data_IF_374999170120
#
_entry.id   IF_374999170120
#
_cell.length_a   1.000
_cell.length_b   1.000
_cell.length_c   1.000
_cell.angle_alpha   90.00
_cell.angle_beta   90.00
_cell.angle_gamma   90.00
#
_symmetry.space_group_name_H-M   'P 1'
#
loop_
_entity.id
_entity.type
_entity.pdbx_description
1 polymer ?
#
# COMPACT_ATOMS: atom_id res chain seq x y z
N UNK A 1 3.40 -11.26 -15.87
CA UNK A 1 4.46 -11.55 -15.32
C UNK A 1 5.34 -10.57 -15.88
N UNK A 2 6.70 -10.49 -15.10
CA UNK A 2 7.97 -10.11 -15.25
C UNK A 2 8.64 -11.03 -16.58
N UNK A 3 9.46 -10.25 -17.09
CA UNK A 3 9.91 -10.63 -18.54
C UNK A 3 11.42 -11.31 -17.54
N UNK A 4 11.72 -12.51 -18.43
CA UNK A 4 13.25 -13.05 -17.52
C UNK A 4 14.36 -12.50 -18.13
N UNK A 5 14.25 -11.23 -18.63
CA UNK A 5 15.51 -10.21 -18.05
C UNK A 5 15.50 -9.26 -17.30
N UNK A 6 14.37 -9.48 -16.59
CA UNK A 6 14.08 -7.80 -15.47
C UNK A 6 14.85 -8.34 -14.33
N UNK A 7 15.69 -7.16 -13.80
CA UNK A 7 16.66 -7.26 -12.88
C UNK A 7 15.86 -7.54 -11.35
N UNK A 8 14.25 -7.16 -11.32
CA UNK A 8 13.51 -7.32 -10.12
C UNK A 8 12.91 -9.31 -10.00
N UNK A 9 13.08 -9.48 -11.30
CA UNK A 9 13.19 -11.12 -11.86
C UNK A 9 14.33 -12.18 -11.09
N UNK A 10 15.60 -11.77 -11.43
CA UNK A 10 16.67 -12.01 -10.82
C UNK A 10 16.63 -12.34 -9.32
N UNK A 11 16.29 -10.93 -8.69
CA UNK A 11 16.34 -10.64 -7.12
C UNK A 11 15.12 -11.94 -6.83
N UNK A 12 14.11 -12.07 -7.66
CA UNK A 12 13.26 -13.03 -6.75
C UNK A 12 13.64 -14.47 -7.08
N UNK A 13 14.12 -14.91 -8.61
CA UNK A 13 14.59 -16.80 -8.44
C UNK A 13 16.19 -16.39 -7.30
N UNK A 14 16.78 -15.73 -7.16
CA UNK A 14 17.91 -15.51 -6.19
C UNK A 14 17.58 -16.23 -4.81
N UNK A 15 16.14 -15.06 -3.93
CA UNK A 15 15.54 -15.35 -2.79
C UNK A 15 14.86 -16.82 -3.07
N UNK A 16 14.12 -17.32 -4.04
CA UNK A 16 13.81 -18.79 -4.00
C UNK A 16 14.97 -19.94 -3.94
N UNK A 17 16.11 -19.65 -4.61
CA UNK A 17 17.13 -20.65 -4.43
C UNK A 17 17.79 -20.47 -3.03
N UNK A 18 17.49 -19.30 -2.34
CA UNK A 18 18.53 -19.87 -1.02
C UNK A 18 17.20 -19.76 -0.46
N UNK A 19 16.21 -19.95 -0.32
CA UNK A 19 15.11 -20.60 0.60
C UNK A 19 15.09 -22.24 0.47
N UNK A 20 15.36 -22.54 -0.77
CA UNK A 20 14.52 -23.81 -1.50
C UNK A 20 15.67 -24.70 -1.74
N UNK A 21 17.14 -23.91 -2.39
CA UNK A 21 18.08 -24.61 -2.12
C UNK A 21 17.96 -25.64 -3.74
N UNK A 22 16.98 -26.45 -4.16
CA UNK A 22 16.39 -26.86 -5.48
C UNK A 22 15.20 -26.71 -6.08
N UNK A 23 15.58 -26.55 -7.37
CA UNK A 23 13.72 -26.70 -8.18
C UNK A 23 12.59 -27.39 -7.76
N UNK A 24 12.97 -28.41 -7.74
CA UNK A 24 11.90 -30.01 -7.06
C UNK A 24 11.53 -29.40 -6.08
N UNK A 25 12.20 -28.84 -4.83
CA UNK A 25 11.66 -28.57 -4.26
C UNK A 25 10.67 -27.05 -3.85
N UNK A 26 10.64 -26.16 -4.78
CA UNK A 26 10.31 -24.73 -4.82
C UNK A 26 8.65 -25.73 -5.38
N UNK A 27 8.97 -26.18 -6.95
CA UNK A 27 7.91 -27.01 -7.43
C UNK A 27 7.14 -27.65 -6.31
N UNK A 28 8.06 -28.50 -5.62
CA UNK A 28 6.82 -29.31 -5.10
C UNK A 28 6.15 -28.19 -3.55
N UNK A 29 6.50 -27.20 -3.15
CA UNK A 29 5.78 -26.40 -2.51
C UNK A 29 4.72 -25.52 -2.65
N UNK A 30 5.04 -25.18 -3.92
CA UNK A 30 4.35 -24.44 -5.07
C UNK A 30 2.74 -24.94 -5.74
N UNK A 31 3.06 -26.55 -5.72
CA UNK A 31 2.19 -27.60 -6.88
C UNK A 31 2.69 -26.75 -8.15
N UNK A 32 3.91 -26.74 -8.33
CA UNK A 32 4.71 -26.17 -9.70
C UNK A 32 4.71 -27.36 -10.41
N UNK A 33 5.35 -27.21 -11.79
CA UNK A 33 6.12 -28.18 -12.63
C UNK A 33 7.09 -27.27 -13.40
N UNK A 34 7.89 -26.23 -12.67
CA UNK A 34 8.66 -25.85 -13.89
C UNK A 34 9.93 -26.73 -14.31
N UNK A 35 10.34 -26.53 -15.56
CA UNK A 35 11.56 -27.32 -15.79
C UNK A 35 12.95 -26.50 -15.64
N UNK A 36 12.91 -25.04 -15.91
CA UNK A 36 13.71 -24.34 -14.96
C UNK A 36 13.42 -23.59 -14.17
N UNK A 37 14.61 -22.63 -13.32
CA UNK A 37 14.56 -21.34 -12.97
C UNK A 37 13.58 -19.87 -13.68
N UNK A 38 14.13 -20.20 -15.16
CA UNK A 38 13.53 -19.06 -15.82
C UNK A 38 12.07 -19.36 -16.80
N UNK A 39 11.62 -20.81 -16.17
CA UNK A 39 10.55 -21.31 -16.66
C UNK A 39 9.87 -21.22 -15.57
N UNK A 40 10.19 -20.85 -14.40
CA UNK A 40 9.00 -20.94 -12.89
C UNK A 40 8.01 -19.56 -13.25
N UNK A 41 6.66 -19.70 -12.79
CA UNK A 41 6.03 -19.00 -12.93
C UNK A 41 4.96 -19.13 -11.59
N UNK A 42 4.38 -18.12 -11.06
CA UNK A 42 3.56 -18.20 -10.46
C UNK A 42 2.03 -19.21 -10.99
N UNK A 43 1.56 -20.39 -10.33
CA UNK A 43 1.03 -20.81 -10.99
C UNK A 43 -0.60 -20.37 -10.57
N UNK A 44 -1.62 -20.53 -11.41
CA UNK A 44 -3.37 -19.92 -11.43
C UNK A 44 -3.60 -20.20 -10.41
N UNK A 45 -3.12 -21.21 -9.35
CA UNK A 45 -3.58 -22.16 -8.58
C UNK A 45 -2.55 -22.01 -7.23
N UNK A 46 -2.63 -20.54 -6.29
CA UNK A 46 -1.25 -20.72 -5.37
C UNK A 46 -1.48 -21.21 -4.18
N UNK A 47 -0.32 -22.39 -3.73
CA UNK A 47 -0.58 -22.51 -2.60
C UNK A 47 0.20 -21.39 -1.10
N UNK A 48 -0.28 -21.60 -0.14
CA UNK A 48 0.10 -20.75 1.04
C UNK A 48 1.47 -20.79 0.81
N UNK A 49 2.32 -21.50 0.46
CA UNK A 49 3.63 -21.38 0.52
C UNK A 49 3.89 -20.45 -0.87
N UNK A 50 3.50 -20.59 -2.11
CA UNK A 50 3.78 -19.72 -2.98
C UNK A 50 3.43 -18.19 -2.45
N UNK A 51 2.08 -17.76 -2.17
CA UNK A 51 1.54 -16.55 -1.92
C UNK A 51 2.46 -16.33 -0.72
N UNK A 52 3.05 -16.64 0.27
CA UNK A 52 3.97 -15.95 1.17
C UNK A 52 5.48 -15.32 0.42
N UNK A 53 6.01 -16.43 -0.48
CA UNK A 53 7.04 -15.88 -1.34
C UNK A 53 6.92 -15.04 -2.02
N UNK A 54 5.52 -14.91 -2.88
CA UNK A 54 5.15 -13.30 -3.32
C UNK A 54 5.10 -12.40 -2.81
N UNK A 55 4.23 -12.48 -1.15
CA UNK A 55 4.14 -11.42 -0.45
C UNK A 55 5.65 -10.93 0.35
N UNK A 56 6.64 -12.00 0.58
CA UNK A 56 8.28 -11.76 1.13
C UNK A 56 8.93 -10.83 0.00
N UNK A 57 8.29 -10.85 -1.10
CA UNK A 57 9.02 -10.43 -2.79
C UNK A 57 8.58 -8.94 -3.10
N UNK A 58 7.10 -8.92 -2.81
CA UNK A 58 6.64 -7.80 -2.96
C UNK A 58 6.77 -6.08 -1.27
N UNK A 59 6.96 -7.26 -0.84
CA UNK A 59 7.58 -6.69 1.00
C UNK A 59 9.19 -5.94 0.64
N UNK A 60 9.69 -6.80 0.02
CA UNK A 60 11.17 -6.70 0.10
C UNK A 60 11.47 -5.70 -1.18
N UNK A 61 10.81 -5.54 -1.96
CA UNK A 61 10.95 -4.76 -3.37
C UNK A 61 10.37 -3.61 -3.33
N UNK A 62 9.38 -3.17 -2.27
CA UNK A 62 8.42 -2.20 -1.45
C UNK A 62 9.26 -1.37 -0.41
N UNK A 63 9.96 -2.33 0.34
CA UNK A 63 10.73 -1.37 1.28
C UNK A 63 12.13 -1.09 0.81
N UNK A 64 13.41 -1.63 -0.57
CA UNK A 64 13.69 -1.15 -0.82
C UNK A 64 13.73 0.04 -1.56
N UNK A 65 12.59 0.38 -1.91
CA UNK A 65 12.16 1.55 -2.46
C UNK A 65 11.71 2.58 -1.87
N UNK A 66 11.04 2.42 -1.03
CA UNK A 66 10.70 3.14 -0.12
C UNK A 66 12.43 3.70 0.50
N UNK A 67 13.07 3.10 1.26
CA UNK A 67 14.52 2.98 1.91
C UNK A 67 15.65 3.94 1.31
N UNK A 68 15.33 3.75 -0.23
CA UNK A 68 16.01 4.78 -0.68
C UNK A 68 15.80 5.75 -1.41
N UNK A 69 14.73 6.18 -1.50
CA UNK A 69 14.11 7.55 -0.99
C UNK A 69 13.98 8.01 0.05
N UNK A 70 14.14 7.26 1.13
CA UNK A 70 14.11 8.46 2.60
C UNK A 70 16.03 8.28 3.14
N UNK A 71 17.10 7.55 2.56
CA UNK A 71 18.20 8.04 2.35
C UNK A 71 18.41 8.94 1.84
N UNK A 72 17.69 9.30 0.53
CA UNK A 72 18.25 10.38 -0.46
C UNK A 72 17.50 11.45 0.32
N UNK A 73 16.43 11.76 1.23
CA UNK A 73 15.39 12.67 2.04
C UNK A 73 16.71 13.14 3.05
N UNK A 74 17.13 11.95 4.06
CA UNK A 74 17.79 12.11 4.87
C UNK A 74 19.23 12.88 4.44
N UNK A 75 19.87 12.56 3.21
CA UNK A 75 20.95 13.26 2.85
C UNK A 75 20.45 14.95 2.66
N UNK A 76 19.05 14.92 1.83
CA UNK A 76 19.45 16.57 1.50
C UNK A 76 18.60 17.25 1.70
N UNK A 77 16.95 16.79 2.77
CA UNK A 77 16.59 17.14 3.17
C UNK A 77 15.98 16.51 4.78
N UNK A 78 16.94 16.61 5.79
CA UNK A 78 17.18 15.86 7.20
C UNK A 78 16.23 16.32 7.47
N UNK A 79 15.63 17.78 7.83
CA UNK A 79 14.25 18.45 8.84
C UNK A 79 13.13 17.83 7.90
N UNK A 80 12.89 17.54 7.20
CA UNK A 80 11.44 17.17 6.66
C UNK A 80 11.24 16.01 6.65
N UNK A 81 9.76 15.57 6.81
CA UNK A 81 9.06 14.05 7.13
C UNK A 81 8.92 13.68 5.79
N UNK A 82 8.97 12.34 5.80
CA UNK A 82 8.82 11.45 4.30
C UNK A 82 7.30 11.02 4.85
N UNK A 83 6.63 11.10 4.01
CA UNK A 83 5.26 10.96 4.02
C UNK A 83 5.19 9.40 2.90
N UNK A 84 6.16 8.85 2.39
CA UNK A 84 5.80 7.53 1.44
C UNK A 84 4.63 8.17 0.42
N UNK A 85 4.31 7.23 0.07
CA UNK A 85 2.99 7.51 -1.38
C UNK A 85 1.74 7.47 -0.53
N UNK A 86 0.74 7.99 -1.38
CA UNK A 86 -0.95 7.97 -1.11
C UNK A 86 -1.48 7.11 -1.14
N UNK A 87 -1.63 5.88 -0.49
CA UNK A 87 -2.02 4.49 -0.53
C UNK A 87 -3.54 4.79 -1.19
N UNK A 88 -4.23 3.83 -1.64
CA UNK A 88 -5.73 3.93 -1.60
C UNK A 88 -5.99 1.90 -0.65
N UNK A 89 -6.17 2.31 0.67
CA UNK A 89 -6.51 1.45 1.79
C UNK A 89 -7.30 -0.06 1.06
N UNK A 90 -8.25 0.05 0.25
CA UNK A 90 -8.70 -1.15 -0.43
C UNK A 90 -7.43 -1.86 -1.58
N UNK A 91 -6.71 -1.30 -2.10
CA UNK A 91 -6.13 -1.57 -3.03
C UNK A 91 -4.68 -1.80 -2.81
N UNK A 92 -3.82 -1.53 -1.76
CA UNK A 92 -2.88 -1.52 -1.32
C UNK A 92 -2.62 -3.12 -1.15
N UNK A 93 -1.44 -3.59 -1.75
CA UNK A 93 -1.06 -5.35 -0.87
C UNK A 93 -0.51 -5.18 0.18
N UNK A 94 -1.09 -5.49 1.37
CA UNK A 94 -0.53 -5.15 3.02
C UNK A 94 0.96 -5.56 3.20
N UNK A 95 1.78 -6.01 2.53
CA UNK A 95 3.30 -6.53 2.51
C UNK A 95 3.70 -4.97 2.16
N UNK A 96 3.18 -4.24 0.99
CA UNK A 96 3.80 -2.68 0.69
C UNK A 96 3.57 -1.49 1.31
N UNK A 97 2.19 -1.91 1.89
CA UNK A 97 1.63 -1.09 3.01
C UNK A 97 2.70 -1.14 4.47
N UNK A 98 2.81 -2.34 4.39
CA UNK A 98 3.90 -2.36 6.09
C UNK A 98 5.32 -2.25 5.25
N UNK A 99 6.30 -2.37 4.18
CA UNK A 99 7.37 -1.51 3.71
C UNK A 99 7.25 -0.19 3.61
N UNK A 100 6.09 0.44 3.36
CA UNK A 100 6.41 1.71 3.53
C UNK A 100 5.99 2.14 5.34
N UNK A 101 5.18 1.39 6.02
CA UNK A 101 5.49 2.30 7.51
C UNK A 101 6.42 1.29 8.13
N UNK A 102 7.49 0.94 7.82
CA UNK A 102 8.48 0.22 8.22
C UNK A 102 9.58 1.25 8.50
N UNK A 103 9.26 2.14 7.18
CA UNK A 103 10.72 3.56 6.23
C UNK A 103 10.05 4.42 6.79
N UNK A 104 8.84 5.03 6.61
CA UNK A 104 8.96 6.39 6.93
C UNK A 104 7.84 6.98 7.56
N UNK A 105 8.16 8.30 8.01
CA UNK A 105 7.48 9.12 9.78
C UNK A 105 6.42 8.82 9.41
N UNK A 106 5.55 8.84 8.09
CA UNK A 106 4.03 9.03 8.95
C UNK A 106 3.62 8.26 7.59
N UNK A 107 2.62 7.43 7.68
CA UNK A 107 1.76 6.99 6.34
C UNK A 107 0.67 7.88 5.69
N UNK A 108 0.33 8.07 4.55
CA UNK A 108 -0.07 8.39 3.90
C UNK A 108 -1.05 7.57 3.24
N UNK A 109 -2.56 7.88 3.01
CA UNK A 109 -3.76 6.99 2.39
C UNK A 109 -4.46 8.26 1.83
N UNK A 110 -5.26 7.77 1.00
CA UNK A 110 -6.40 8.41 0.46
C UNK A 110 -7.38 7.45 0.54
N UNK A 111 -8.55 8.22 1.05
CA UNK A 111 -9.55 7.52 1.98
C UNK A 111 -11.23 8.39 1.78
N UNK A 112 -12.06 7.95 0.48
CA UNK A 112 -13.13 8.37 0.12
C UNK A 112 -14.50 7.49 0.79
N UNK A 113 -14.42 8.16 1.85
CA UNK A 113 -15.86 7.65 2.33
C UNK A 113 -16.41 8.63 3.57
N UNK A 114 -17.53 8.52 3.85
CA UNK A 114 -18.35 9.65 4.62
C UNK A 114 -17.72 9.26 6.15
N UNK A 115 -16.83 8.27 6.40
CA UNK A 115 -16.11 8.79 7.52
C UNK A 115 -14.91 7.46 7.71
N UNK A 116 -13.82 7.47 8.75
CA UNK A 116 -12.86 6.36 8.79
C UNK A 116 -13.26 5.53 9.89
N UNK A 117 -13.25 4.08 9.16
CA UNK A 117 -13.64 3.19 10.98
C UNK A 117 -12.77 3.26 11.54
N UNK A 118 -13.02 2.82 12.47
CA UNK A 118 -11.94 2.54 13.68
C UNK A 118 -10.95 1.60 13.24
N UNK A 119 -11.11 0.71 12.52
CA UNK A 119 -10.75 -0.59 11.99
C UNK A 119 -9.79 -0.08 10.85
N UNK A 120 -9.71 1.04 10.40
CA UNK A 120 -8.74 1.34 9.11
C UNK A 120 -7.02 1.45 9.52
N UNK A 121 -6.50 0.55 9.42
CA UNK A 121 -4.62 0.59 9.32
C UNK A 121 -4.60 0.52 10.85
N UNK A 122 -5.78 -0.07 11.96
CA UNK A 122 -5.41 -0.21 13.03
C UNK A 122 -4.21 -1.21 13.46
N UNK A 123 -3.49 -1.81 12.77
CA UNK A 123 -2.35 -2.73 12.50
C UNK A 123 -1.09 -2.35 12.38
N UNK A 124 -1.37 -1.12 11.79
CA UNK A 124 -0.05 0.05 11.77
C UNK A 124 0.06 1.02 12.70
N UNK A 125 1.44 0.27 13.39
CA UNK A 125 1.82 0.96 14.08
C UNK A 125 2.73 2.48 13.86
N UNK A 126 2.16 3.23 13.17
CA UNK A 126 2.71 4.42 12.90
C UNK A 126 1.39 5.89 12.72
N UNK A 127 1.79 7.27 12.77
CA UNK A 127 0.82 8.05 12.67
C UNK A 127 0.58 7.95 11.23
N UNK A 128 -1.14 8.06 11.06
CA UNK A 128 -1.30 8.26 9.57
C UNK A 128 -1.85 9.48 9.08
N UNK A 129 -1.50 9.93 8.26
CA UNK A 129 -2.66 11.28 7.73
C UNK A 129 -3.38 10.72 6.39
N UNK A 130 -4.85 11.67 6.10
CA UNK A 130 -5.62 11.23 4.81
C UNK A 130 -4.47 12.48 4.28
N UNK A 131 -4.50 11.97 3.14
CA UNK A 131 -3.70 12.72 2.33
C UNK A 131 -4.89 13.16 1.05
N UNK A 132 -5.93 12.23 1.07
CA UNK A 132 -6.65 13.00 0.07
C UNK A 132 -8.42 12.26 0.31
N UNK A 133 -9.11 13.33 0.64
CA UNK A 133 -10.63 13.01 0.75
C UNK A 133 -11.65 14.30 0.03
N UNK A 134 -12.56 14.30 -0.47
CA UNK A 134 -13.05 15.49 -0.82
C UNK A 134 -15.19 14.83 -0.40
N UNK A 135 -15.94 16.36 -0.27
CA UNK A 135 -17.74 15.56 -0.39
C UNK A 135 -18.00 16.50 -1.47
N UNK A 136 -18.89 16.04 -2.54
CA UNK A 136 -19.56 17.13 -3.49
C UNK A 136 -20.30 17.20 -3.56
N UNK A 137 -20.95 18.33 -4.45
CA UNK A 137 -22.56 18.81 -4.23
C UNK A 137 -22.34 19.70 -5.27
N UNK A 138 -24.10 19.35 -6.35
CA UNK A 138 -23.92 20.27 -7.68
C UNK A 138 -24.58 21.39 -7.50
N UNK A 139 -25.03 21.72 -6.49
CA UNK A 139 -25.86 22.94 -6.28
C UNK A 139 -25.24 23.65 -6.55
N UNK A 140 -23.55 24.46 -6.87
CA UNK A 140 -22.90 25.49 -6.69
C UNK A 140 -22.47 25.27 -8.36
N UNK A 141 -23.06 24.68 -9.24
CA UNK A 141 -22.49 24.85 -10.20
C UNK A 141 -21.45 23.63 -10.98
N UNK A 142 -20.73 22.61 -10.20
CA UNK A 142 -20.23 21.63 -10.93
C UNK A 142 -21.24 20.29 -11.49
N UNK A 143 -20.51 20.04 -12.66
CA UNK A 143 -21.10 18.85 -13.09
C UNK A 143 -20.91 17.53 -12.74
N UNK A 144 -19.84 17.66 -11.39
CA UNK A 144 -19.86 16.08 -10.87
C UNK A 144 -19.72 16.07 -9.25
N UNK A 145 -20.08 15.21 -8.91
CA UNK A 145 -20.24 15.19 -7.27
C UNK A 145 -18.42 14.82 -6.55
N UNK A 146 -17.92 14.16 -7.78
CA UNK A 146 -16.81 13.06 -7.18
C UNK A 146 -16.96 11.82 -6.49
N UNK A 147 -16.46 11.17 -5.52
CA UNK A 147 -16.55 10.06 -5.37
C UNK A 147 -17.39 9.72 -3.90
N UNK A 148 -17.39 10.89 -3.23
CA UNK A 148 -18.18 11.22 -2.29
C UNK A 148 -19.57 12.25 -2.73
N UNK A 149 -20.94 12.07 -2.89
CA UNK A 149 -21.90 12.71 -2.93
C UNK A 149 -22.52 13.39 -1.71
N UNK A 150 -23.23 14.70 -1.54
CA UNK A 150 -23.56 15.44 -0.63
C UNK A 150 -24.84 16.23 -1.28
N UNK A 151 -25.98 16.29 -0.88
CA UNK A 151 -27.46 16.63 -1.32
C UNK A 151 -27.22 18.46 -1.92
N UNK A 152 -26.08 19.21 -1.35
CA UNK A 152 -25.75 20.33 -1.24
C UNK A 152 -24.68 20.89 -0.52
N UNK A 153 -24.52 21.94 -0.54
CA UNK A 153 -23.16 22.29 -0.16
C UNK A 153 -23.18 22.41 1.40
N UNK A 154 -23.82 22.74 2.17
CA UNK A 154 -24.87 22.84 3.78
C UNK A 154 -24.17 21.01 3.92
N UNK A 155 -24.69 19.95 3.11
CA UNK A 155 -24.49 18.75 3.12
C UNK A 155 -22.95 18.44 3.14
N UNK A 156 -22.32 19.14 2.06
CA UNK A 156 -21.03 18.78 2.13
C UNK A 156 -19.98 19.62 3.21
N UNK A 157 -20.62 20.47 4.23
CA UNK A 157 -19.98 20.44 5.70
C UNK A 157 -20.38 19.97 6.51
N UNK A 158 -21.17 19.70 6.52
CA UNK A 158 -21.64 18.23 7.43
C UNK A 158 -20.99 17.12 7.15
N UNK A 159 -20.70 16.26 6.32
CA UNK A 159 -20.05 15.41 5.92
C UNK A 159 -18.24 15.80 6.03
N UNK A 160 -18.08 16.65 5.95
CA UNK A 160 -16.62 16.89 6.48
C UNK A 160 -16.48 17.37 7.81
N UNK A 161 -17.39 17.45 8.66
CA UNK A 161 -17.59 17.78 10.37
C UNK A 161 -17.34 16.43 11.05
N UNK A 162 -18.70 15.38 10.32
CA UNK A 162 -18.39 13.86 10.48
C UNK A 162 -16.95 13.61 10.16
N UNK A 163 -16.67 13.03 9.22
CA UNK A 163 -15.06 12.74 8.57
C UNK A 163 -13.99 13.57 9.74
N UNK A 164 -13.66 15.05 9.73
CA UNK A 164 -12.53 15.25 10.87
C UNK A 164 -12.97 14.29 12.04
N UNK A 165 -14.47 14.69 12.88
CA UNK A 165 -14.62 13.73 13.99
C UNK A 165 -14.09 12.15 13.74
N UNK A 166 -14.29 11.32 13.27
CA UNK A 166 -13.88 10.19 12.37
C UNK A 166 -12.14 10.03 12.58
N UNK A 167 -11.56 11.09 12.23
CA UNK A 167 -9.92 10.97 11.98
C UNK A 167 -9.49 11.44 13.33
N UNK A 168 -10.11 12.17 14.06
CA UNK A 168 -9.75 12.68 15.10
C UNK A 168 -10.14 11.62 16.02
N UNK A 169 -10.91 10.60 16.64
CA UNK A 169 -11.19 9.76 16.99
C UNK A 169 -10.18 8.17 17.38
N UNK A 170 -9.89 8.05 16.08
CA UNK A 170 -8.92 7.40 15.55
C UNK A 170 -7.66 7.13 15.85
N UNK A 171 -7.24 6.07 16.91
CA UNK A 171 -6.01 6.30 17.62
C UNK A 171 -4.56 6.62 17.04
N UNK A 172 -4.45 6.28 15.36
CA UNK A 172 -3.62 6.38 14.48
C UNK A 172 -3.42 7.55 14.02
N UNK A 173 -4.29 8.22 13.66
CA UNK A 173 -4.84 8.99 12.43
C UNK A 173 -4.05 10.68 13.34
N UNK A 174 -3.26 11.25 12.54
CA UNK A 174 -2.70 12.76 13.16
C UNK A 174 -3.87 13.79 12.14
N UNK A 175 -4.05 13.48 11.12
CA UNK A 175 -5.20 14.77 10.42
C UNK A 175 -5.32 14.46 9.33
N UNK A 176 -5.96 15.28 7.91
CA UNK A 176 -6.77 14.89 6.64
C UNK A 176 -6.18 16.49 5.82
N UNK A 177 -6.06 15.95 4.60
CA UNK A 177 -6.04 17.04 3.71
C UNK A 177 -7.20 17.14 2.47
N UNK A 178 -7.48 18.17 2.13
CA UNK A 178 -8.86 18.26 1.68
C UNK A 178 -7.98 17.94 0.13
#
# INVERSE_FOLDING_TARGET
>A
SCPPDQPARAVFIDRLKAKYDTLDAVNAAWGAAAESWDALRLPDRQTDACKADAEAVEYAFAHHYFQTIAEAIDRHAPNQLYLGCRFTPFYCPKPVLQACADVVDVVSINFYLPMVPSSVLSDIDKPVVIGEVHFGALDRGMFHTGLVAAANQDGCGELYAQYIRSVAEHPNFVGCHW
#
